data_IF_471263905454
#
_entry.id   IF_471263905454
#
_cell.length_a   1.000
_cell.length_b   1.000
_cell.length_c   1.000
_cell.angle_alpha   90.00
_cell.angle_beta   90.00
_cell.angle_gamma   90.00
#
_symmetry.space_group_name_H-M   'P 1'
#
loop_
_entity.id
_entity.type
_entity.pdbx_description
1 polymer ?
#
# COMPACT_ATOMS: atom_id res chain seq x y z
N UNK A 1 3.76 -4.29 23.93
CA UNK A 1 4.63 -3.83 23.33
C UNK A 1 4.52 -3.01 21.94
N UNK A 2 3.82 -1.94 22.23
CA UNK A 2 2.96 -1.12 21.18
C UNK A 2 4.04 0.17 21.01
N UNK A 3 5.49 0.18 21.79
CA UNK A 3 6.01 1.55 21.68
C UNK A 3 7.90 1.22 20.60
N UNK A 4 7.97 0.16 20.06
CA UNK A 4 9.35 0.46 19.30
C UNK A 4 9.50 0.15 18.15
N UNK A 5 8.27 -0.29 17.62
CA UNK A 5 8.46 -0.37 16.04
C UNK A 5 7.90 0.88 15.12
N UNK A 6 7.57 1.75 16.00
CA UNK A 6 7.49 3.20 14.70
C UNK A 6 8.27 3.76 14.47
N UNK A 7 9.77 3.60 15.16
CA UNK A 7 10.82 4.80 15.26
C UNK A 7 12.30 4.11 14.76
N UNK A 8 11.75 3.02 14.61
CA UNK A 8 13.46 2.17 14.64
C UNK A 8 13.78 2.26 13.14
N UNK A 9 13.11 1.79 11.71
CA UNK A 9 13.10 1.65 10.68
C UNK A 9 12.27 2.52 9.68
N UNK A 10 12.70 3.75 8.73
CA UNK A 10 11.70 4.02 7.99
C UNK A 10 10.65 3.14 7.24
N UNK A 11 9.80 2.65 7.39
CA UNK A 11 8.86 1.79 7.05
C UNK A 11 8.86 2.18 5.40
N UNK A 12 9.50 1.54 4.49
CA UNK A 12 8.71 1.91 3.18
C UNK A 12 7.74 1.62 2.95
N UNK A 13 6.99 2.28 2.36
CA UNK A 13 5.29 2.08 2.36
C UNK A 13 5.14 1.16 1.30
N UNK A 14 5.01 -0.08 0.98
CA UNK A 14 4.05 -0.86 -0.12
C UNK A 14 3.05 0.47 -0.48
N UNK A 15 3.10 0.15 -2.08
CA UNK A 15 1.97 1.19 -2.40
C UNK A 15 0.62 0.57 -3.11
N UNK A 16 -0.40 1.46 -2.93
CA UNK A 16 -1.66 0.87 -3.24
C UNK A 16 -2.14 -0.39 -2.03
N UNK A 17 -1.85 -0.42 -0.86
CA UNK A 17 -2.20 -0.55 0.46
C UNK A 17 -1.98 0.70 1.35
N UNK A 18 -2.82 0.46 1.98
CA UNK A 18 -3.10 0.91 3.57
C UNK A 18 -2.06 0.55 4.43
N UNK A 19 -1.80 1.41 5.26
CA UNK A 19 -0.54 1.23 6.21
C UNK A 19 -1.34 -0.25 7.34
N UNK A 20 -0.16 -0.92 7.71
CA UNK A 20 -0.57 -1.84 8.58
C UNK A 20 -1.48 -2.64 8.24
N UNK A 21 -1.49 -2.85 6.80
CA UNK A 21 -2.31 -3.96 5.71
C UNK A 21 -1.74 -5.48 6.12
N UNK A 22 -0.66 -5.67 6.12
CA UNK A 22 -0.27 -6.91 6.76
C UNK A 22 1.09 -6.47 7.84
N UNK A 23 1.12 -7.55 8.73
CA UNK A 23 2.61 -7.27 10.13
C UNK A 23 2.88 -8.39 10.30
N UNK A 24 3.80 -8.44 10.46
CA UNK A 24 4.92 -9.81 11.06
C UNK A 24 6.14 -8.83 11.44
N UNK A 25 6.83 -10.23 11.76
CA UNK A 25 8.40 -9.85 12.48
C UNK A 25 9.69 -9.90 11.55
N UNK A 26 9.37 -10.61 10.52
CA UNK A 26 9.97 -10.74 9.07
C UNK A 26 9.15 -9.79 7.86
N UNK A 27 10.03 -9.52 6.88
CA UNK A 27 9.14 -8.85 5.97
C UNK A 27 10.26 -8.75 5.04
N UNK A 28 9.74 -8.68 3.74
CA UNK A 28 10.86 -8.38 2.45
C UNK A 28 9.79 -7.66 1.32
N UNK A 29 10.44 -6.50 0.89
CA UNK A 29 10.14 -5.59 0.30
C UNK A 29 11.22 -5.13 -1.60
N UNK A 30 10.55 -5.21 -1.76
CA UNK A 30 11.19 -5.34 -3.50
C UNK A 30 10.20 -3.96 -4.29
N UNK A 31 11.01 -2.96 -5.15
CA UNK A 31 10.18 -1.76 -5.70
C UNK A 31 11.01 -1.63 -7.00
N UNK A 32 10.33 -1.35 -7.91
CA UNK A 32 11.03 -0.72 -9.32
C UNK A 32 10.05 0.48 -9.47
N UNK A 33 10.75 1.42 -10.02
CA UNK A 33 10.73 2.40 -10.59
C UNK A 33 10.71 3.47 -11.75
N UNK A 34 10.28 3.39 -12.47
CA UNK A 34 10.38 4.68 -13.64
C UNK A 34 10.06 5.83 -14.13
N UNK A 35 10.85 6.48 -14.03
CA UNK A 35 10.95 8.09 -13.75
C UNK A 35 11.18 8.47 -15.21
N UNK A 36 10.25 9.20 -15.35
CA UNK A 36 10.64 9.98 -17.04
C UNK A 36 9.95 11.34 -16.40
N UNK A 37 10.67 12.74 -17.48
CA UNK A 37 10.45 13.93 -17.48
C UNK A 37 9.15 14.20 -18.32
N UNK A 38 8.10 15.14 -17.66
CA UNK A 38 6.86 15.54 -18.45
C UNK A 38 6.89 16.58 -19.07
N UNK A 39 8.21 17.53 -19.27
CA UNK A 39 7.93 18.74 -19.71
C UNK A 39 9.28 18.76 -20.21
N UNK A 40 10.48 18.00 -20.04
CA UNK A 40 11.15 18.05 -20.92
C UNK A 40 11.49 17.94 -22.58
N UNK A 41 10.77 17.74 -23.14
CA UNK A 41 10.71 17.23 -24.78
C UNK A 41 9.97 18.81 -25.55
N UNK A 42 8.94 19.66 -25.03
CA UNK A 42 8.09 20.50 -26.03
C UNK A 42 8.89 21.87 -25.74
N UNK A 43 9.93 22.54 -25.96
CA UNK A 43 10.25 23.81 -25.71
C UNK A 43 11.45 24.20 -26.06
N UNK A 44 11.67 23.89 -27.75
CA UNK A 44 13.06 24.69 -28.12
C UNK A 44 12.80 26.21 -27.82
N UNK A 45 13.71 26.87 -27.03
CA UNK A 45 13.54 28.27 -26.98
C UNK A 45 13.05 28.99 -24.90
N UNK A 46 13.72 30.01 -25.41
CA UNK A 46 14.22 30.56 -23.56
C UNK A 46 12.98 31.54 -23.43
N UNK A 47 11.99 30.65 -22.81
CA UNK A 47 10.90 30.84 -22.01
C UNK A 47 11.12 30.54 -20.53
N UNK A 48 11.61 31.36 -19.14
CA UNK A 48 11.98 30.85 -18.09
C UNK A 48 10.27 30.57 -17.55
N UNK A 49 9.73 29.69 -17.76
CA UNK A 49 8.61 29.03 -17.03
C UNK A 49 9.14 28.48 -15.51
N UNK A 50 9.58 29.62 -14.62
CA UNK A 50 9.44 28.76 -13.12
C UNK A 50 7.98 28.48 -12.63
N UNK A 51 7.91 27.48 -11.82
CA UNK A 51 8.62 26.13 -11.45
C UNK A 51 8.39 25.13 -12.34
N UNK A 52 8.06 24.87 -13.27
CA UNK A 52 7.78 23.62 -14.10
C UNK A 52 8.51 22.46 -14.26
N UNK A 53 10.32 23.17 -14.42
CA UNK A 53 11.35 22.58 -15.62
C UNK A 53 11.25 20.99 -14.53
N UNK A 54 11.25 20.74 -13.20
CA UNK A 54 11.16 19.70 -12.51
C UNK A 54 10.16 18.97 -12.39
N UNK A 55 9.56 18.97 -13.13
CA UNK A 55 8.10 17.93 -12.81
C UNK A 55 8.30 16.61 -13.43
N UNK A 56 8.59 15.50 -12.65
CA UNK A 56 8.91 13.98 -12.89
C UNK A 56 7.62 13.09 -13.02
N UNK A 57 7.08 12.25 -13.62
CA UNK A 57 6.66 11.94 -13.24
C UNK A 57 7.44 10.00 -13.51
N UNK A 58 6.30 9.18 -12.24
CA UNK A 58 6.72 8.00 -12.20
C UNK A 58 5.83 6.93 -12.42
N UNK A 59 6.04 5.94 -12.74
CA UNK A 59 5.28 4.68 -12.65
C UNK A 59 6.25 3.63 -11.66
N UNK A 60 5.46 2.93 -11.20
CA UNK A 60 5.95 1.95 -9.96
C UNK A 60 5.10 0.73 -10.09
N UNK A 61 5.88 -0.42 -9.83
CA UNK A 61 5.41 -1.46 -9.09
C UNK A 61 6.26 -2.05 -7.75
N UNK A 62 5.34 -2.31 -6.93
CA UNK A 62 6.21 -2.59 -5.55
C UNK A 62 5.22 -3.75 -4.95
N UNK A 63 6.00 -4.64 -4.58
CA UNK A 63 6.21 -5.85 -4.18
C UNK A 63 6.66 -6.51 -2.73
N UNK A 64 5.73 -7.09 -1.57
CA UNK A 64 5.96 -7.19 -0.48
C UNK A 64 5.08 -7.98 0.27
N UNK A 65 5.83 -8.75 1.37
CA UNK A 65 5.64 -9.42 2.39
C UNK A 65 5.55 -9.36 4.12
N UNK A 66 4.84 -9.71 5.03
CA UNK A 66 5.45 -10.09 6.23
C UNK A 66 4.59 -11.02 6.73
N UNK A 67 5.59 -12.06 7.83
CA UNK A 67 5.29 -13.17 8.33
C UNK A 67 6.27 -13.49 9.72
N UNK A 68 5.64 -14.03 10.31
CA UNK A 68 6.25 -14.56 11.87
C UNK A 68 5.39 -14.43 12.57
N UNK A 69 4.28 -13.79 12.93
CA UNK A 69 3.51 -13.58 13.76
C UNK A 69 2.15 -13.98 13.26
N UNK A 70 1.32 -14.41 14.49
CA UNK A 70 -0.24 -14.81 14.38
C UNK A 70 -0.81 -14.03 14.00
N UNK A 71 -2.03 -13.25 13.19
CA UNK A 71 -2.95 -12.49 13.54
C UNK A 71 -4.57 -13.14 13.32
N UNK A 72 -4.98 -12.15 14.39
CA UNK A 72 -6.53 -13.14 14.54
C UNK A 72 -7.37 -12.12 14.53
N UNK A 73 -8.02 -11.95 13.43
CA UNK A 73 -8.71 -10.84 12.27
C UNK A 73 -10.25 -10.30 13.54
N UNK A 74 -10.49 -11.59 14.28
CA UNK A 74 -11.58 -11.48 15.05
C UNK A 74 -12.74 -11.74 14.45
N UNK A 75 -12.70 -11.50 13.03
CA UNK A 75 -14.11 -11.83 11.78
C UNK A 75 -14.35 -13.41 11.50
N UNK A 76 -15.58 -13.78 11.73
CA UNK A 76 -16.14 -14.89 11.38
C UNK A 76 -15.77 -15.24 9.52
N UNK A 77 -15.49 -16.12 8.92
CA UNK A 77 -16.03 -16.05 7.66
C UNK A 77 -16.48 -16.63 6.67
N UNK A 78 -17.88 -16.56 7.58
CA UNK A 78 -19.22 -17.04 7.20
C UNK A 78 -20.28 -16.34 8.33
N UNK A 79 -21.43 -15.90 7.91
CA UNK A 79 -22.77 -15.42 8.01
C UNK A 79 -22.76 -16.03 9.29
N UNK A 80 -22.12 -16.89 10.37
CA UNK A 80 -22.87 -18.13 11.15
C UNK A 80 -21.89 -17.84 12.40
N UNK A 81 -22.81 -17.62 13.46
CA UNK A 81 -21.75 -17.50 14.46
C UNK A 81 -20.93 -19.09 14.92
N UNK A 82 -21.11 -20.32 14.48
CA UNK A 82 -20.40 -21.22 14.69
C UNK A 82 -19.16 -21.05 13.32
N UNK A 83 -19.03 -20.37 12.46
CA UNK A 83 -18.04 -20.19 11.55
C UNK A 83 -16.61 -20.26 11.98
N UNK A 84 -15.48 -20.63 11.61
CA UNK A 84 -14.21 -20.00 11.98
C UNK A 84 -13.83 -18.73 11.88
N UNK A 85 -13.48 -18.41 13.25
CA UNK A 85 -12.63 -16.85 12.83
C UNK A 85 -11.20 -16.76 11.34
N UNK A 86 -11.28 -16.20 10.95
CA UNK A 86 -10.90 -15.73 10.28
C UNK A 86 -9.15 -14.93 10.65
N UNK A 87 -7.96 -15.75 10.29
CA UNK A 87 -6.82 -15.64 10.75
C UNK A 87 -5.80 -15.55 9.67
N UNK A 88 -4.52 -15.03 10.28
CA UNK A 88 -3.61 -14.80 9.42
C UNK A 88 -2.58 -15.67 10.05
N UNK A 89 -2.09 -17.00 9.25
CA UNK A 89 -1.20 -17.97 10.31
C UNK A 89 0.55 -16.97 10.53
N UNK A 90 1.17 -17.65 11.11
CA UNK A 90 2.35 -17.22 11.66
C UNK A 90 3.82 -17.34 10.13
N UNK A 91 3.40 -18.75 9.53
CA UNK A 91 4.02 -18.88 8.34
C UNK A 91 3.87 -18.18 7.19
N UNK A 92 4.65 -18.24 6.21
CA UNK A 92 5.18 -17.45 4.99
C UNK A 92 4.12 -18.19 4.00
N UNK A 93 2.91 -17.46 3.68
CA UNK A 93 1.76 -17.96 2.96
C UNK A 93 2.09 -17.19 1.16
N UNK A 94 2.67 -17.47 0.56
CA UNK A 94 3.30 -17.19 -0.80
C UNK A 94 1.85 -17.03 -1.47
N UNK A 95 0.55 -16.95 -1.31
CA UNK A 95 -0.74 -16.46 -1.84
C UNK A 95 -0.65 -14.71 -1.86
N UNK A 96 -1.07 -14.35 -3.21
CA UNK A 96 -1.47 -13.05 -3.38
C UNK A 96 -2.71 -12.46 -2.86
N UNK A 97 -2.38 -11.61 -1.84
CA UNK A 97 -3.03 -10.85 -0.90
C UNK A 97 -4.12 -10.64 -1.75
N UNK A 98 -6.01 -11.11 -1.07
CA UNK A 98 -6.98 -10.72 -1.43
C UNK A 98 -7.79 -10.16 -0.77
N UNK A 99 -8.62 -9.21 -0.79
CA UNK A 99 -9.38 -8.86 0.16
C UNK A 99 -10.67 -9.98 0.11
N UNK A 100 -11.00 -10.13 1.02
CA UNK A 100 -12.04 -10.77 1.89
C UNK A 100 -13.20 -10.74 3.15
N UNK A 101 -14.50 -10.82 2.65
CA UNK A 101 -15.08 -10.09 3.50
C UNK A 101 -15.42 -11.02 4.75
N UNK A 102 -15.21 -10.40 6.20
CA UNK A 102 -15.74 -11.47 7.27
C UNK A 102 -17.03 -10.51 7.89
N UNK A 103 -17.08 -11.41 9.12
CA UNK A 103 -18.21 -11.01 10.07
C UNK A 103 -18.24 -10.67 11.43
N UNK A 104 -18.66 -9.47 11.83
CA UNK A 104 -19.02 -9.84 13.33
C UNK A 104 -20.63 -9.52 13.64
N UNK A 105 -21.09 -10.41 14.51
CA UNK A 105 -22.26 -10.66 15.18
C UNK A 105 -22.42 -9.42 15.96
N UNK A 106 -23.76 -8.52 15.63
CA UNK A 106 -23.79 -7.87 16.79
C UNK A 106 -24.64 -7.89 17.98
N UNK A 107 -25.32 -7.54 18.66
CA UNK A 107 -26.11 -7.76 19.81
C UNK A 107 -27.45 -7.57 19.33
N UNK A 108 -27.80 -7.76 17.71
CA UNK A 108 -29.24 -7.99 17.41
C UNK A 108 -29.60 -8.89 16.56
N UNK A 109 -28.70 -10.05 16.36
CA UNK A 109 -28.30 -11.36 15.71
C UNK A 109 -28.35 -10.52 14.05
N UNK A 110 -27.30 -9.65 13.65
CA UNK A 110 -27.34 -9.00 12.56
C UNK A 110 -25.89 -9.35 12.50
N UNK A 111 -25.81 -9.22 11.02
CA UNK A 111 -23.87 -9.48 11.14
C UNK A 111 -23.45 -7.98 10.06
N UNK A 112 -22.13 -7.49 10.47
CA UNK A 112 -21.43 -6.64 10.07
C UNK A 112 -20.06 -7.09 9.44
N UNK A 113 -20.26 -6.30 8.22
CA UNK A 113 -19.40 -6.68 6.94
C UNK A 113 -18.08 -5.89 7.36
N UNK A 114 -16.85 -7.01 7.17
CA UNK A 114 -15.62 -6.06 7.57
C UNK A 114 -14.26 -6.62 6.71
N UNK A 115 -13.57 -5.96 5.82
CA UNK A 115 -12.72 -6.60 5.29
C UNK A 115 -11.58 -7.12 5.40
N UNK A 116 -10.65 -8.13 4.99
CA UNK A 116 -9.72 -8.17 5.78
C UNK A 116 -8.86 -8.70 4.88
N UNK A 117 -7.10 -8.82 4.56
CA UNK A 117 -6.17 -9.68 3.54
C UNK A 117 -6.13 -10.95 3.91
N UNK A 118 -6.22 -11.83 2.84
CA UNK A 118 -6.37 -13.57 2.82
C UNK A 118 -4.80 -13.46 1.72
N UNK A 119 -3.67 -14.04 2.64
CA UNK A 119 -2.87 -14.27 1.86
C UNK A 119 -1.17 -13.24 2.21
N UNK A 120 -0.39 -12.97 2.11
CA UNK A 120 0.92 -12.24 2.56
C UNK A 120 1.57 -11.92 1.34
N UNK A 121 1.82 -12.23 0.01
CA UNK A 121 2.21 -11.50 -0.51
C UNK A 121 1.23 -10.16 -1.28
N UNK A 122 1.88 -9.14 -1.06
CA UNK A 122 0.90 -7.53 -1.59
C UNK A 122 1.72 -7.10 -2.52
N UNK A 123 0.93 -6.97 -4.07
CA UNK A 123 1.71 -6.33 -4.85
C UNK A 123 0.58 -4.95 -5.60
N UNK A 124 1.67 -3.90 -5.29
CA UNK A 124 0.63 -2.45 -5.66
C UNK A 124 1.89 -1.93 -6.91
N UNK A 125 1.00 -1.23 -7.83
CA UNK A 125 1.13 -0.46 -9.01
C UNK A 125 0.56 0.46 -8.88
N UNK A 126 1.37 1.93 -9.60
CA UNK A 126 0.30 3.02 -10.01
C UNK A 126 1.84 3.96 -10.42
N UNK A 127 1.21 5.48 -10.43
CA UNK A 127 1.35 6.45 -10.98
C UNK A 127 2.03 7.73 -10.16
N UNK A 128 3.00 8.33 -9.96
CA UNK A 128 3.38 9.63 -9.58
C UNK A 128 3.77 10.43 -10.24
N UNK A 129 3.97 11.59 -9.48
CA UNK A 129 4.28 12.94 -9.79
C UNK A 129 5.20 13.45 -8.77
N UNK A 130 6.60 14.08 -9.08
CA UNK A 130 7.50 14.30 -8.35
C UNK A 130 7.85 15.60 -8.71
N UNK A 131 7.84 17.03 -8.00
CA UNK A 131 8.43 18.32 -8.41
C UNK A 131 9.17 18.99 -7.15
N UNK A 132 10.32 20.07 -7.16
CA UNK A 132 10.68 20.83 -6.39
C UNK A 132 9.65 21.80 -5.92
N UNK A 133 9.11 22.29 -4.89
CA UNK A 133 8.55 23.26 -5.11
C UNK A 133 8.79 24.17 -3.13
N UNK A 134 9.48 25.63 -3.79
CA UNK A 134 10.02 26.47 -2.34
C UNK A 134 11.47 25.72 -2.36
N UNK A 135 12.13 24.82 -2.79
CA UNK A 135 13.29 23.94 -2.62
C UNK A 135 13.13 22.63 -1.92
N UNK A 136 11.62 22.29 -1.18
CA UNK A 136 11.70 21.35 -0.86
C UNK A 136 10.75 19.93 -2.12
N UNK A 137 11.72 19.09 -1.89
CA UNK A 137 10.71 17.86 -2.76
C UNK A 137 9.29 17.62 -2.35
N UNK A 138 8.92 17.48 -3.69
CA UNK A 138 7.06 17.48 -3.06
C UNK A 138 6.94 15.73 -3.98
N UNK A 139 5.84 14.87 -3.33
CA UNK A 139 5.65 13.83 -4.29
C UNK A 139 4.30 13.48 -3.65
N UNK A 140 3.47 13.12 -4.84
CA UNK A 140 1.84 12.76 -5.18
C UNK A 140 2.32 11.50 -5.60
N UNK A 141 1.87 10.31 -5.10
CA UNK A 141 1.51 8.84 -5.70
C UNK A 141 -0.01 8.41 -5.45
N UNK A 142 -0.45 8.08 -6.86
CA UNK A 142 -1.96 6.88 -6.78
C UNK A 142 -1.10 5.92 -7.06
N UNK A 143 -2.12 4.76 -6.29
CA UNK A 143 -1.22 3.30 -6.21
C UNK A 143 -2.92 2.31 -6.09
N UNK A 144 -2.67 1.24 -6.70
CA UNK A 144 -3.80 0.05 -7.23
C UNK A 144 -2.93 -0.85 -6.24
N UNK A 145 -3.84 -2.13 -5.35
CA UNK A 145 -3.91 -3.08 -5.05
C UNK A 145 -3.66 -4.27 -6.42
N UNK A 146 -3.46 -5.16 -6.86
CA UNK A 146 -2.98 -6.34 -7.54
C UNK A 146 -3.55 -7.71 -6.54
N UNK A 147 -4.80 -7.99 -6.92
CA UNK A 147 -5.63 -9.54 -5.99
C UNK A 147 -5.30 -10.68 -6.89
N UNK A 148 -4.12 -10.53 -7.61
CA UNK A 148 -4.18 -11.72 -8.29
C UNK A 148 -4.64 -12.37 -9.77
N UNK A 149 -6.02 -11.33 -9.83
CA UNK A 149 -6.26 -11.56 -11.44
C UNK A 149 -6.38 -9.92 -11.59
N UNK A 150 -6.21 -8.70 -11.44
CA UNK A 150 -5.94 -7.15 -11.77
C UNK A 150 -5.47 -6.37 -10.71
N UNK A 151 -5.21 -4.99 -11.11
CA UNK A 151 -5.26 -4.05 -10.27
C UNK A 151 -6.88 -3.41 -10.20
N UNK A 152 -7.75 -4.50 -9.58
CA UNK A 152 -9.11 -4.33 -9.38
C UNK A 152 -9.34 -3.94 -7.61
N UNK A 153 -9.49 -2.14 -7.39
CA UNK A 153 -9.36 -1.89 -6.50
C UNK A 153 -8.95 -0.37 -5.75
N UNK A 154 -9.57 -0.01 -4.74
CA UNK A 154 -9.79 1.50 -4.67
C UNK A 154 -8.20 2.09 -4.85
N UNK A 155 -7.92 3.13 -4.82
CA UNK A 155 -6.89 3.89 -5.46
C UNK A 155 -6.55 4.19 -4.07
N UNK A 156 -4.84 4.48 -3.72
CA UNK A 156 -5.04 4.71 -2.79
C UNK A 156 -3.50 6.30 -2.89
N UNK A 157 -3.91 7.05 -2.34
CA UNK A 157 -3.60 8.43 -2.07
C UNK A 157 -2.28 8.44 -0.87
N UNK A 158 -0.73 8.66 -1.79
CA UNK A 158 0.08 9.14 -0.83
C UNK A 158 0.59 10.91 -1.36
N UNK A 159 0.74 11.22 0.03
CA UNK A 159 1.62 12.28 -0.26
C UNK A 159 2.86 12.86 0.71
N UNK A 160 3.88 13.05 -0.16
CA UNK A 160 5.25 13.33 0.31
C UNK A 160 5.67 14.77 0.33
N UNK A 161 6.70 15.14 1.70
CA UNK A 161 6.92 16.35 1.65
C UNK A 161 8.31 16.36 2.19
N UNK A 162 9.33 16.46 1.65
CA UNK A 162 10.82 16.27 2.77
C UNK A 162 12.05 15.71 1.42
N UNK A 163 13.35 15.85 1.72
CA UNK A 163 14.74 15.58 1.22
C UNK A 163 14.78 14.06 1.77
N UNK A 164 14.02 13.17 2.61
CA UNK A 164 14.45 11.64 3.11
C UNK A 164 13.13 11.06 2.68
N UNK A 165 13.12 10.46 1.33
CA UNK A 165 12.28 9.38 0.51
C UNK A 165 13.09 7.78 0.45
#
# INVERSE_FOLDING_TARGET
RLTDNFFTVPALPLRGFKYNSINGNNFGLINAEFRFPIFAAIIPGALPILPLYNLTGVAFLDAGTAWGQRIDYFLLTEKDPNSELAFNGKELDFSVARERIGYVQVQDGSFSEHTYLDGDILIGGGFGIRSIFLGLPFGYDVGWHHDGKGFNGKAVHYFSIGIDF
#
